data_IF_800069954277
#
_entry.id   IF_800069954277
#
_cell.length_a   1.000
_cell.length_b   1.000
_cell.length_c   1.000
_cell.angle_alpha   90.00
_cell.angle_beta   90.00
_cell.angle_gamma   90.00
#
_symmetry.space_group_name_H-M   'P 1'
#
loop_
_entity.id
_entity.type
_entity.pdbx_description
1 polymer ?
#
# COMPACT_ATOMS: atom_id res chain seq x y z
N UNK A 1 -13.96 1.64 10.88
CA UNK A 1 -12.80 2.25 9.66
C UNK A 1 -11.25 2.33 9.71
N UNK A 2 -10.58 1.32 9.54
CA UNK A 2 -9.02 1.63 9.04
C UNK A 2 -9.10 2.39 7.98
N UNK A 3 -8.81 3.65 7.89
CA UNK A 3 -8.49 4.48 6.95
C UNK A 3 -7.23 4.00 6.15
N UNK A 4 -6.99 3.01 5.02
CA UNK A 4 -5.98 2.39 4.48
C UNK A 4 -4.82 3.99 3.76
N UNK A 5 -5.08 4.86 4.56
CA UNK A 5 -4.21 6.26 4.27
C UNK A 5 -3.33 6.67 4.80
N UNK A 6 -2.41 6.35 4.28
CA UNK A 6 -0.92 6.99 4.95
C UNK A 6 -1.24 8.27 4.92
N UNK A 7 -0.35 8.57 6.22
CA UNK A 7 -0.25 10.02 6.73
C UNK A 7 1.06 10.20 7.52
N UNK A 8 2.38 11.25 6.66
CA UNK A 8 3.15 11.89 6.99
C UNK A 8 3.36 12.93 7.84
N UNK A 9 4.33 13.15 7.95
CA UNK A 9 5.10 14.61 8.71
C UNK A 9 5.61 14.84 7.76
N UNK A 10 5.45 16.79 7.03
CA UNK A 10 5.88 17.00 5.94
C UNK A 10 7.02 17.06 5.64
N UNK A 11 7.96 16.63 6.91
CA UNK A 11 9.53 16.42 6.92
C UNK A 11 9.60 15.03 5.77
N UNK A 12 9.27 14.39 6.14
CA UNK A 12 9.31 13.08 5.56
C UNK A 12 8.65 12.99 3.85
N UNK A 13 7.62 13.75 3.85
CA UNK A 13 6.88 13.93 2.65
C UNK A 13 7.76 14.09 1.56
N UNK A 14 8.38 14.76 1.53
CA UNK A 14 9.91 15.27 0.45
C UNK A 14 10.20 13.99 0.24
N UNK A 15 11.06 13.26 0.78
CA UNK A 15 11.67 12.06 0.64
C UNK A 15 10.56 11.03 0.46
N UNK A 16 9.52 10.76 1.05
CA UNK A 16 8.83 9.79 0.53
C UNK A 16 8.10 9.96 -0.84
N UNK A 17 7.97 11.55 -1.26
CA UNK A 17 8.02 11.63 -3.03
C UNK A 17 8.87 11.33 -4.07
N UNK A 18 10.16 11.49 -3.61
CA UNK A 18 11.11 10.62 -4.18
C UNK A 18 11.39 9.32 -4.35
N UNK A 19 10.82 8.55 -3.88
CA UNK A 19 11.00 6.71 -4.00
C UNK A 19 9.09 6.75 -4.80
N UNK A 20 7.94 7.03 -4.17
CA UNK A 20 6.82 6.65 -4.54
C UNK A 20 7.02 6.98 -5.80
N UNK A 21 7.99 8.45 -6.82
CA UNK A 21 7.88 9.43 -7.67
C UNK A 21 6.52 9.68 -8.08
N UNK A 22 5.87 9.10 -9.36
CA UNK A 22 4.57 9.57 -9.75
C UNK A 22 3.40 8.95 -9.28
N UNK A 23 3.42 8.05 -8.46
CA UNK A 23 2.84 7.18 -7.89
C UNK A 23 2.06 7.27 -6.59
N UNK A 24 2.38 8.83 -6.23
CA UNK A 24 1.38 9.85 -5.21
C UNK A 24 1.13 10.61 -5.25
N UNK A 25 -0.05 11.40 -4.69
CA UNK A 25 0.06 12.85 -4.48
C UNK A 25 -0.02 13.22 -3.27
N UNK A 26 0.65 14.30 -2.69
CA UNK A 26 0.56 14.84 -1.62
C UNK A 26 -0.77 15.78 -1.30
N UNK A 27 -1.39 15.67 0.01
CA UNK A 27 -2.26 16.23 -0.25
C UNK A 27 -2.39 16.88 1.44
N UNK A 28 -2.32 17.70 1.51
CA UNK A 28 -1.66 18.67 3.09
C UNK A 28 -2.96 18.79 3.60
N UNK A 29 -2.31 18.22 4.69
CA UNK A 29 -3.75 18.31 5.94
C UNK A 29 -3.34 18.75 7.21
N UNK A 30 -4.15 19.50 8.03
CA UNK A 30 -3.90 19.81 9.39
C UNK A 30 -4.56 18.99 10.60
N UNK A 31 -3.35 18.24 11.05
CA UNK A 31 -4.19 17.75 12.01
C UNK A 31 -4.15 18.24 13.41
N UNK A 32 -5.92 17.84 14.30
CA UNK A 32 -6.18 18.47 15.02
C UNK A 32 -5.57 18.94 16.12
N UNK A 33 -5.11 17.82 16.49
CA UNK A 33 -4.46 17.12 17.94
C UNK A 33 -3.15 17.69 18.21
N UNK A 34 -2.39 18.12 16.91
CA UNK A 34 -0.45 17.93 16.90
C UNK A 34 -0.36 19.70 16.28
N UNK A 35 -1.56 20.60 15.59
CA UNK A 35 -0.89 21.47 14.62
C UNK A 35 0.16 21.66 14.03
N UNK A 36 0.45 20.62 13.38
CA UNK A 36 1.44 20.46 12.76
C UNK A 36 1.11 20.11 11.23
N UNK A 37 1.57 20.56 10.50
CA UNK A 37 1.74 20.33 8.82
C UNK A 37 1.64 18.91 8.43
N UNK A 38 0.74 17.88 8.91
CA UNK A 38 1.08 16.85 7.79
C UNK A 38 0.31 16.56 6.42
N UNK A 39 0.62 15.75 5.74
CA UNK A 39 0.23 15.31 4.67
C UNK A 39 -0.36 14.16 4.23
N UNK A 40 -1.18 13.88 3.60
CA UNK A 40 -2.11 12.96 3.39
C UNK A 40 -1.76 12.08 1.82
N UNK A 41 -0.95 11.12 1.69
CA UNK A 41 -0.67 10.00 0.77
C UNK A 41 -1.65 9.66 0.26
N UNK A 42 -2.19 10.27 -1.46
CA UNK A 42 -2.75 9.43 -1.90
C UNK A 42 -2.12 8.78 -2.98
N UNK A 43 -1.78 6.91 -2.71
CA UNK A 43 -1.86 6.37 -4.19
C UNK A 43 -2.07 6.19 -5.02
N UNK A 44 -1.56 6.62 -6.30
CA UNK A 44 -2.51 7.20 -7.71
C UNK A 44 -2.60 5.46 -8.75
N UNK A 45 -1.33 4.94 -8.28
CA UNK A 45 -1.86 3.51 -9.11
C UNK A 45 -2.62 2.48 -8.51
N UNK A 46 -3.35 2.57 -8.85
CA UNK A 46 -4.82 1.54 -8.70
C UNK A 46 -4.73 0.56 -9.34
N UNK A 47 -4.78 -0.81 -9.29
CA UNK A 47 -4.76 -1.54 -9.66
C UNK A 47 -5.84 -2.47 -9.24
N UNK A 48 -6.79 -3.46 -10.10
CA UNK A 48 -8.06 -3.89 -10.09
C UNK A 48 -7.53 -5.17 -9.72
N UNK A 49 -7.68 -5.98 -8.77
CA UNK A 49 -7.69 -7.40 -7.49
C UNK A 49 -6.97 -8.22 -9.15
N UNK A 50 -8.24 -8.26 -10.10
CA UNK A 50 -8.66 -9.40 -11.04
C UNK A 50 -7.13 -9.43 -11.94
N UNK A 51 -6.37 -8.35 -12.10
CA UNK A 51 -5.11 -7.90 -12.91
C UNK A 51 -4.31 -7.79 -12.29
N UNK A 52 -4.32 -7.18 -10.44
CA UNK A 52 -2.66 -7.63 -9.32
C UNK A 52 -2.59 -8.81 -9.30
N UNK A 53 -3.62 -9.38 -8.96
CA UNK A 53 -3.18 -10.65 -7.89
C UNK A 53 -4.21 -12.30 -8.74
N UNK A 54 -3.05 -12.89 -8.38
CA UNK A 54 -3.26 -13.99 -8.52
C UNK A 54 -4.47 -14.85 -7.81
N UNK A 55 -5.87 -14.97 -7.81
CA UNK A 55 -6.45 -15.38 -6.73
C UNK A 55 -6.37 -17.11 -6.52
N UNK A 56 -5.62 -17.47 -8.29
CA UNK A 56 -5.95 -19.16 -7.90
C UNK A 56 -5.13 -19.70 -7.10
N UNK A 57 -3.98 -18.93 -6.87
CA UNK A 57 -2.78 -19.24 -5.72
C UNK A 57 -2.75 -18.21 -4.65
N UNK A 58 -3.46 -17.40 -4.72
CA UNK A 58 -3.54 -16.45 -2.48
C UNK A 58 -4.52 -17.34 -2.25
N UNK A 59 -4.15 -17.25 -1.08
CA UNK A 59 -5.06 -17.73 0.52
C UNK A 59 -6.26 -16.83 1.32
N UNK A 60 -6.75 -16.53 0.22
CA UNK A 60 -7.89 -15.72 0.84
C UNK A 60 -8.91 -16.05 1.49
N UNK A 61 -9.50 -14.95 2.58
CA UNK A 61 -10.34 -15.38 3.29
C UNK A 61 -11.23 -14.50 3.02
N UNK A 62 -12.87 -15.08 3.42
CA UNK A 62 -13.80 -14.82 2.92
C UNK A 62 -15.30 -15.01 3.21
N UNK A 63 -16.58 -14.32 3.17
CA UNK A 63 -17.71 -14.96 3.33
C UNK A 63 -19.08 -14.06 1.89
N UNK A 64 -19.55 -14.93 1.22
CA UNK A 64 -20.75 -14.11 0.54
C UNK A 64 -20.46 -14.09 -1.09
N UNK A 65 -19.54 -14.88 -0.83
CA UNK A 65 -18.18 -14.15 -2.59
C UNK A 65 -17.43 -13.22 -2.22
N UNK A 66 -17.39 -12.49 -0.92
CA UNK A 66 -16.48 -11.10 -0.71
C UNK A 66 -15.21 -11.88 -0.04
N UNK A 67 -13.90 -11.32 -0.32
CA UNK A 67 -12.48 -11.33 0.40
C UNK A 67 -12.58 -10.17 1.52
N UNK A 68 -12.17 -10.44 2.65
CA UNK A 68 -12.39 -9.35 3.50
C UNK A 68 -10.39 -9.63 4.28
N UNK A 69 -10.17 -10.45 4.18
CA UNK A 69 -8.89 -10.96 4.79
C UNK A 69 -8.17 -11.81 3.99
N UNK A 70 -6.52 -12.06 4.26
CA UNK A 70 -5.95 -12.86 3.58
C UNK A 70 -5.05 -13.37 4.40
N UNK A 71 -4.09 -14.59 3.95
CA UNK A 71 -2.97 -15.33 4.76
C UNK A 71 -1.81 -15.11 3.77
N UNK A 72 -2.03 -15.33 2.90
CA UNK A 72 -1.19 -14.96 1.43
C UNK A 72 -1.60 -14.53 0.68
N UNK A 73 -0.96 -13.33 -0.43
CA UNK A 73 -1.15 -12.58 -1.59
C UNK A 73 -0.24 -13.01 -2.90
N UNK A 74 -0.59 -13.67 -3.60
CA UNK A 74 0.64 -13.57 -4.75
C UNK A 74 0.10 -12.48 -5.98
N UNK A 75 1.04 -11.73 -6.23
CA UNK A 75 0.87 -11.06 -7.36
C UNK A 75 0.92 -11.49 -8.86
N UNK A 76 0.42 -10.82 -9.75
CA UNK A 76 0.94 -11.25 -10.95
C UNK A 76 1.86 -9.99 -11.65
N UNK A 77 3.10 -10.43 -11.74
CA UNK A 77 4.39 -9.80 -12.19
C UNK A 77 4.24 -8.34 -13.18
N UNK A 78 3.79 -8.86 -14.22
CA UNK A 78 3.35 -7.38 -15.41
C UNK A 78 2.97 -6.40 -14.84
N UNK A 79 1.56 -6.61 -14.15
CA UNK A 79 0.98 -5.08 -13.50
C UNK A 79 1.18 -4.48 -12.55
N UNK A 80 2.55 -5.26 -11.61
CA UNK A 80 3.15 -4.31 -10.66
C UNK A 80 4.54 -3.83 -11.13
N UNK A 81 5.17 -4.45 -12.06
CA UNK A 81 6.86 -4.35 -12.03
C UNK A 81 7.00 -3.05 -12.21
N UNK A 82 8.04 -2.48 -11.41
CA UNK A 82 8.35 -0.70 -11.50
C UNK A 82 8.01 -0.04 -10.83
N UNK A 83 6.63 -0.53 -9.84
CA UNK A 83 5.33 0.08 -9.16
C UNK A 83 5.98 0.17 -7.73
N UNK A 84 6.91 1.18 -7.47
CA UNK A 84 7.21 1.17 -5.89
C UNK A 84 5.68 1.20 -5.08
N UNK A 85 5.17 1.84 -5.35
CA UNK A 85 3.87 1.79 -4.29
C UNK A 85 2.26 2.04 -5.33
N UNK A 86 1.57 0.54 -4.86
CA UNK A 86 0.75 0.43 -5.49
C UNK A 86 -0.85 0.23 -4.42
N UNK A 87 -2.08 0.32 -5.03
CA UNK A 87 -3.24 -0.08 -4.30
C UNK A 87 -3.96 -0.89 -4.94
N UNK A 88 -4.34 -1.89 -4.22
CA UNK A 88 -5.65 -2.98 -4.82
C UNK A 88 -6.73 -2.60 -5.01
N UNK A 89 -7.71 -2.47 -5.78
CA UNK A 89 -9.14 -2.57 -5.57
C UNK A 89 -10.09 -3.77 -6.33
N UNK A 90 -11.50 -3.15 -5.85
CA UNK A 90 -11.98 -4.43 -6.42
C UNK A 90 -12.88 -5.17 -5.96
N UNK A 91 -14.05 -5.87 -6.27
CA UNK A 91 -14.59 -6.71 -5.42
C UNK A 91 -13.86 -8.31 -6.15
N UNK A 92 -14.10 -9.39 -5.02
CA UNK A 92 -14.77 -9.79 -3.94
C UNK A 92 -13.87 -8.69 -2.97
N UNK A 93 -12.93 -7.78 -3.01
CA UNK A 93 -12.22 -7.44 -1.50
C UNK A 93 -13.17 -6.25 -1.15
N UNK A 94 -14.24 -6.95 -0.37
CA UNK A 94 -15.18 -5.73 -0.05
C UNK A 94 -15.10 -4.50 1.17
N UNK A 95 -13.74 -4.95 1.52
CA UNK A 95 -13.78 -4.85 3.32
C UNK A 95 -11.43 -4.48 3.02
N UNK A 96 -11.34 -4.93 2.03
CA UNK A 96 -9.65 -5.19 1.95
C UNK A 96 -9.02 -3.89 1.26
N UNK A 97 -8.73 -2.85 1.91
CA UNK A 97 -7.93 -1.98 1.19
C UNK A 97 -6.56 -1.56 1.45
N UNK A 98 -5.53 -2.31 0.72
CA UNK A 98 -4.14 -2.49 1.49
C UNK A 98 -3.31 -1.59 0.04
N UNK A 99 -2.60 -0.73 1.03
CA UNK A 99 -0.81 -0.12 -0.04
C UNK A 99 -0.31 -1.23 0.05
N UNK A 100 0.61 -1.51 -0.78
CA UNK A 100 1.16 -2.26 -1.21
C UNK A 100 2.74 -2.11 -1.47
N UNK A 101 3.94 -2.04 -1.23
CA UNK A 101 5.31 -1.81 -1.35
C UNK A 101 6.15 -2.56 -2.37
N UNK A 102 7.16 -2.09 -2.88
CA UNK A 102 7.94 -3.17 -3.63
C UNK A 102 9.07 -3.34 -2.21
N UNK A 103 9.96 -4.35 -2.01
CA UNK A 103 11.20 -4.36 -1.72
C UNK A 103 12.45 -3.04 -1.13
N UNK A 104 12.35 -2.53 -2.59
CA UNK A 104 13.40 -1.14 -2.51
C UNK A 104 12.91 -0.18 -1.58
N UNK A 105 11.66 -0.09 -1.60
CA UNK A 105 10.74 0.81 -0.95
C UNK A 105 10.46 0.82 0.44
N UNK A 106 10.39 -1.15 1.04
CA UNK A 106 10.89 -1.28 2.45
C UNK A 106 12.10 -1.04 3.25
N UNK A 107 12.95 -1.38 2.64
CA UNK A 107 14.23 -1.19 2.68
C UNK A 107 14.87 0.40 2.92
N UNK A 108 14.32 1.20 2.10
CA UNK A 108 14.51 2.48 2.95
C UNK A 108 13.57 2.98 3.49
N UNK A 109 12.52 2.72 3.80
CA UNK A 109 11.43 3.19 4.63
C UNK A 109 12.06 2.77 6.38
N UNK A 110 12.86 1.67 6.22
CA UNK A 110 13.50 1.10 7.63
C UNK A 110 15.22 1.75 7.54
N UNK A 111 15.81 1.59 6.58
CA UNK A 111 17.02 2.57 6.67
C UNK A 111 17.03 3.97 7.33
N UNK A 112 15.40 4.78 6.81
CA UNK A 112 15.57 6.03 7.58
C UNK A 112 14.72 5.77 8.94
N UNK A 113 14.18 4.57 9.13
CA UNK A 113 13.90 4.71 10.65
C UNK A 113 12.56 5.72 10.94
N UNK A 114 11.74 5.18 9.76
CA UNK A 114 10.51 5.99 9.51
C UNK A 114 9.84 5.41 10.67
N UNK A 115 9.13 6.14 11.41
CA UNK A 115 8.11 5.73 12.08
C UNK A 115 6.84 5.48 11.92
N UNK A 116 6.27 4.21 12.72
CA UNK A 116 4.92 3.79 12.57
C UNK A 116 4.35 3.32 11.51
N UNK A 117 5.50 2.87 10.57
CA UNK A 117 5.66 1.64 9.55
C UNK A 117 5.75 0.22 9.81
N UNK A 118 4.34 -0.92 9.25
CA UNK A 118 5.05 -2.10 9.93
C UNK A 118 4.48 -2.73 8.59
N UNK A 119 4.97 -3.10 8.41
CA UNK A 119 5.64 -4.38 7.11
C UNK A 119 5.94 -5.75 7.50
N UNK A 120 4.24 -6.15 7.19
CA UNK A 120 3.86 -7.72 7.06
C UNK A 120 4.37 -7.94 5.09
N UNK A 121 5.37 -9.35 5.99
CA UNK A 121 5.58 -9.70 4.56
C UNK A 121 4.30 -10.63 3.59
N UNK A 122 3.58 -10.37 3.04
CA UNK A 122 2.69 -10.71 2.09
C UNK A 122 2.89 -12.00 1.30
N UNK A 123 3.56 -11.87 0.81
CA UNK A 123 4.38 -13.34 -0.03
C UNK A 123 5.81 -13.19 -0.69
N UNK A 124 6.83 -14.05 -0.23
CA UNK A 124 7.96 -14.53 -1.27
C UNK A 124 7.62 -15.81 -2.15
N UNK A 125 8.32 -15.59 -3.41
CA UNK A 125 7.64 -16.29 -4.55
C UNK A 125 8.99 -17.35 -4.36
N UNK A 126 8.45 -18.34 -4.79
CA UNK A 126 10.25 -19.24 -4.86
C UNK A 126 10.95 -18.22 -6.48
N UNK A 127 12.03 -18.18 -5.94
CA UNK A 127 12.94 -17.74 -6.75
C UNK A 127 13.50 -18.30 -8.07
#
# INVERSE_FOLDING_TARGET
MSSSDIVLGKDVAEAFKILARDSIELLPIIHRDYDDHYVLVAVTNILPIDKAVDISVSDLQGAGGSYNDFRKLVFKAEPIRGLPIFKVFGMPLGGFAGCFVNEEWRKLALEFELKGTDFDLIWEGPD
#
